data_IF_337041903345
#
_entry.id   IF_337041903345
#
_cell.length_a   1.000
_cell.length_b   1.000
_cell.length_c   1.000
_cell.angle_alpha   90.00
_cell.angle_beta   90.00
_cell.angle_gamma   90.00
#
_symmetry.space_group_name_H-M   'P 1'
#
loop_
_entity.id
_entity.type
_entity.pdbx_description
1 polymer ?
#
# COMPACT_ATOMS: atom_id res chain seq x y z
N UNK A 1 9.50 1.38 25.89
CA UNK A 1 9.53 -0.59 26.52
C UNK A 1 8.87 0.31 28.02
N UNK A 2 9.40 1.38 28.41
CA UNK A 2 8.76 1.08 29.94
C UNK A 2 7.39 0.85 30.18
N UNK A 3 6.61 0.40 29.50
CA UNK A 3 5.37 -0.28 30.20
C UNK A 3 5.18 -1.38 30.19
N UNK A 4 5.96 -2.20 29.47
CA UNK A 4 6.12 -3.99 29.69
C UNK A 4 7.51 -4.18 30.55
N UNK A 5 6.72 -4.66 31.84
CA UNK A 5 7.95 -5.60 32.60
C UNK A 5 8.82 -6.71 31.58
N UNK A 6 9.79 -6.71 31.81
CA UNK A 6 11.12 -7.49 30.97
C UNK A 6 10.67 -9.34 30.99
N UNK A 7 10.24 -9.78 32.48
CA UNK A 7 9.59 -10.73 33.28
C UNK A 7 8.01 -10.85 32.03
N UNK A 8 7.30 -10.42 32.05
CA UNK A 8 6.22 -10.31 30.86
C UNK A 8 6.77 -10.45 29.54
N UNK A 9 7.63 -9.76 29.21
CA UNK A 9 8.32 -10.37 27.73
C UNK A 9 8.99 -11.80 27.61
N UNK A 10 9.57 -12.00 28.78
CA UNK A 10 9.81 -13.41 28.51
C UNK A 10 9.13 -14.55 28.62
N UNK A 11 7.80 -14.43 29.10
CA UNK A 11 6.90 -15.24 29.28
C UNK A 11 6.25 -15.54 27.73
N UNK A 12 6.15 -14.15 27.19
CA UNK A 12 5.24 -14.24 25.86
C UNK A 12 5.98 -14.38 24.50
N UNK A 13 7.18 -14.20 24.96
CA UNK A 13 8.38 -14.46 23.43
C UNK A 13 7.65 -15.93 22.93
N UNK A 14 8.00 -17.05 23.54
CA UNK A 14 7.52 -18.34 23.63
C UNK A 14 6.44 -18.71 22.95
N UNK A 15 5.34 -17.94 23.29
CA UNK A 15 4.12 -18.01 22.56
C UNK A 15 3.75 -17.40 21.17
N UNK A 16 4.64 -16.85 20.43
CA UNK A 16 4.94 -16.18 19.44
C UNK A 16 5.42 -17.45 18.37
N UNK A 17 4.70 -17.77 17.42
CA UNK A 17 5.23 -18.85 16.25
C UNK A 17 5.74 -18.17 15.23
N UNK A 18 7.19 -18.03 15.08
CA UNK A 18 7.79 -17.65 14.16
C UNK A 18 7.29 -18.40 12.91
N UNK A 19 7.16 -17.95 11.56
CA UNK A 19 7.22 -18.59 10.42
C UNK A 19 8.08 -17.87 9.30
N UNK A 20 8.30 -18.32 8.03
CA UNK A 20 9.06 -17.50 7.21
C UNK A 20 8.34 -18.05 6.12
N UNK A 21 7.72 -17.17 5.23
CA UNK A 21 7.36 -16.77 3.89
C UNK A 21 8.68 -17.34 3.02
N UNK A 22 8.84 -18.16 2.16
CA UNK A 22 9.56 -18.60 0.79
C UNK A 22 8.67 -18.08 0.23
N UNK A 23 8.48 -16.55 -0.48
CA UNK A 23 8.20 -16.32 -1.88
C UNK A 23 8.79 -16.89 -2.95
N UNK A 24 7.90 -17.56 -3.97
CA UNK A 24 8.22 -18.32 -5.22
C UNK A 24 8.11 -17.28 -6.43
N UNK A 25 6.70 -16.07 -5.80
CA UNK A 25 6.39 -15.12 -7.26
C UNK A 25 5.74 -14.72 -6.77
N UNK A 26 5.32 -13.12 -7.50
CA UNK A 26 5.17 -11.87 -7.06
C UNK A 26 3.93 -11.27 -8.20
N UNK A 27 2.65 -11.34 -7.77
CA UNK A 27 1.92 -11.09 -8.80
C UNK A 27 1.32 -9.83 -8.75
N UNK A 28 1.14 -8.54 -9.21
CA UNK A 28 0.57 -7.10 -8.45
C UNK A 28 -0.28 -6.90 -9.79
N UNK A 29 -1.80 -6.63 -9.80
CA UNK A 29 -2.74 -5.79 -10.22
C UNK A 29 -2.64 -4.45 -10.04
N UNK A 30 -2.94 -3.32 -11.28
CA UNK A 30 -3.04 -1.81 -10.54
C UNK A 30 -3.98 -1.65 -11.48
N UNK A 31 -5.16 -0.79 -10.64
CA UNK A 31 -6.24 -0.17 -11.53
C UNK A 31 -6.18 1.14 -11.03
N UNK A 32 -5.65 1.80 -11.98
CA UNK A 32 -5.04 3.60 -11.86
C UNK A 32 -5.97 4.22 -13.57
N UNK A 33 -7.00 3.84 -13.25
CA UNK A 33 -7.83 4.49 -14.74
C UNK A 33 -6.88 4.08 -16.17
N UNK A 34 -6.58 3.42 -17.02
CA UNK A 34 -5.35 3.32 -17.72
C UNK A 34 -5.78 3.27 -18.99
N UNK A 35 -7.11 2.99 -18.73
CA UNK A 35 -7.93 2.58 -20.30
C UNK A 35 -8.65 4.03 -20.31
N UNK A 36 -8.04 5.24 -19.61
CA UNK A 36 -8.86 6.61 -20.39
C UNK A 36 -8.15 7.26 -20.46
N UNK A 37 -8.40 8.02 -20.99
CA UNK A 37 -7.53 9.49 -21.62
C UNK A 37 -6.30 10.63 -20.54
N UNK A 38 -5.47 10.62 -21.24
CA UNK A 38 -4.35 10.99 -19.95
C UNK A 38 -4.94 12.29 -19.44
N UNK A 39 -5.85 13.08 -19.97
CA UNK A 39 -6.63 14.26 -19.24
C UNK A 39 -7.56 13.65 -18.10
N UNK A 40 -8.07 12.75 -18.40
CA UNK A 40 -9.32 12.01 -17.12
C UNK A 40 -8.84 11.57 -16.44
N UNK A 41 -7.91 11.22 -16.51
CA UNK A 41 -6.80 10.24 -15.57
C UNK A 41 -5.95 11.25 -14.99
N UNK A 42 -6.08 12.44 -15.13
CA UNK A 42 -4.76 13.26 -14.34
C UNK A 42 -6.00 14.07 -13.48
N UNK A 43 -7.43 14.91 -13.91
CA UNK A 43 -8.22 15.38 -13.52
C UNK A 43 -8.67 14.42 -12.68
N UNK A 44 -8.58 13.42 -12.31
CA UNK A 44 -9.53 12.27 -11.20
C UNK A 44 -8.22 12.34 -10.46
N UNK A 45 -6.59 12.47 -10.49
CA UNK A 45 -5.99 12.51 -9.32
C UNK A 45 -5.40 13.33 -9.32
N UNK A 46 -6.35 14.57 -9.34
CA UNK A 46 -6.23 15.95 -9.10
C UNK A 46 -7.10 15.78 -7.42
N UNK A 47 -8.05 15.69 -8.01
CA UNK A 47 -9.43 15.28 -6.95
C UNK A 47 -9.25 14.16 -6.02
N UNK A 48 -8.37 13.56 -6.07
CA UNK A 48 -8.03 12.59 -4.68
C UNK A 48 -7.64 13.11 -3.57
N UNK A 49 -6.67 14.45 -3.17
CA UNK A 49 -6.50 14.73 -2.11
C UNK A 49 -7.74 15.36 -1.65
N UNK A 50 -9.00 15.64 -1.98
CA UNK A 50 -10.11 16.25 -1.26
C UNK A 50 -11.01 14.76 -1.15
N UNK A 51 -10.71 13.55 -1.40
CA UNK A 51 -11.66 12.71 -1.48
C UNK A 51 -11.37 12.10 -0.05
N UNK A 52 -12.65 10.59 0.38
CA UNK A 52 -12.38 10.06 1.19
C UNK A 52 -11.59 7.96 1.16
N UNK A 53 -10.44 8.39 2.10
CA UNK A 53 -10.12 7.29 1.91
C UNK A 53 -8.28 6.96 2.34
N UNK A 54 -7.44 6.26 2.53
CA UNK A 54 -6.25 6.03 3.03
C UNK A 54 -5.67 6.03 1.64
N UNK A 55 -4.13 6.62 1.82
CA UNK A 55 -2.99 6.74 0.70
C UNK A 55 -3.49 7.63 -0.43
N UNK A 56 -4.48 8.25 -0.58
CA UNK A 56 -5.13 8.81 -1.75
C UNK A 56 -3.92 9.51 -2.68
N UNK A 57 -3.07 10.33 -1.65
CA UNK A 57 -1.80 11.06 -2.50
C UNK A 57 -0.73 9.99 -2.78
N UNK A 58 -0.83 8.87 -2.39
CA UNK A 58 0.20 7.58 -3.10
C UNK A 58 -0.33 7.25 -4.45
N UNK A 59 -1.64 7.09 -4.45
CA UNK A 59 -2.49 6.63 -5.03
C UNK A 59 -2.53 7.88 -6.18
N UNK A 60 -2.74 9.08 -6.26
CA UNK A 60 -2.60 9.99 -7.13
C UNK A 60 -1.20 10.09 -7.95
N UNK A 61 -0.14 10.17 -7.08
CA UNK A 61 1.08 9.91 -7.65
C UNK A 61 1.33 8.50 -8.68
N UNK A 62 0.63 7.70 -8.42
CA UNK A 62 1.11 6.12 -9.07
C UNK A 62 -0.60 6.50 -10.15
N UNK A 63 -1.26 7.22 -10.03
CA UNK A 63 -1.92 7.29 -11.74
C UNK A 63 -1.34 8.50 -12.01
N UNK A 64 -0.55 9.30 -11.92
CA UNK A 64 0.21 10.34 -13.41
C UNK A 64 1.46 9.67 -13.95
N UNK A 65 2.23 8.56 -12.72
CA UNK A 65 3.84 7.97 -12.96
C UNK A 65 3.26 6.29 -14.30
N UNK A 66 1.90 6.29 -14.56
CA UNK A 66 2.15 5.45 -15.81
C UNK A 66 2.06 6.22 -17.36
N UNK A 67 2.82 5.40 -17.90
CA UNK A 67 2.76 5.70 -19.13
C UNK A 67 1.75 5.05 -20.15
N UNK A 68 1.14 5.93 -21.02
CA UNK A 68 -0.09 5.08 -21.91
C UNK A 68 0.38 3.53 -22.16
N UNK A 69 -0.28 2.37 -22.60
CA UNK A 69 -0.02 1.43 -22.38
C UNK A 69 -0.43 1.64 -24.04
N UNK A 70 0.71 1.05 -24.74
CA UNK A 70 0.66 1.12 -26.49
C UNK A 70 -0.65 0.25 -26.94
#
# INVERSE_FOLDING_TARGET
MDKVPVDILTRRLPMIQPLRLHITSIDGTWKLAQNKPAAARAGAADHLAESVGQELAALAKLMRSISPQK
#
